data_IF_370576579656
#
_entry.id   IF_370576579656
#
_cell.length_a   1.000
_cell.length_b   1.000
_cell.length_c   1.000
_cell.angle_alpha   90.00
_cell.angle_beta   90.00
_cell.angle_gamma   90.00
#
_symmetry.space_group_name_H-M   'P 1'
#
loop_
_entity.id
_entity.type
_entity.pdbx_description
1 polymer ?
#
# COMPACT_ATOMS: atom_id res chain seq x y z
N UNK A 1 -7.35 -5.78 15.23
CA UNK A 1 -6.15 -5.02 14.41
C UNK A 1 -4.69 -5.43 14.19
N UNK A 2 -4.13 -5.99 13.17
CA UNK A 2 -2.62 -6.13 12.91
C UNK A 2 -2.22 -5.11 11.81
N UNK A 3 -1.09 -4.18 12.21
CA UNK A 3 -0.75 -3.00 11.48
C UNK A 3 0.32 -3.66 10.91
N UNK A 4 1.28 -3.81 9.59
CA UNK A 4 2.20 -3.84 9.30
C UNK A 4 2.13 -2.26 8.23
N UNK A 5 3.77 -2.60 7.72
CA UNK A 5 4.50 -1.62 7.00
C UNK A 5 5.49 -2.16 6.35
N UNK A 6 5.01 -1.61 4.78
CA UNK A 6 5.80 -2.01 3.59
C UNK A 6 6.63 -1.04 2.93
N UNK A 7 7.71 -1.09 2.44
CA UNK A 7 8.83 -0.34 1.80
C UNK A 7 8.55 -0.20 0.41
N UNK A 8 8.46 0.61 -0.50
CA UNK A 8 8.14 0.33 -1.89
C UNK A 8 9.31 1.57 -2.29
N UNK A 9 8.34 1.30 -4.37
CA UNK A 9 9.60 1.97 -4.71
C UNK A 9 8.37 2.47 -6.17
N UNK A 10 8.58 3.49 -6.71
CA UNK A 10 8.03 3.92 -7.85
C UNK A 10 8.46 4.64 -8.81
N UNK A 11 8.82 4.63 -10.02
CA UNK A 11 9.42 5.66 -11.26
C UNK A 11 8.55 6.44 -11.64
N UNK A 12 6.88 6.39 -11.29
CA UNK A 12 5.59 7.11 -11.94
C UNK A 12 4.57 6.69 -11.20
N UNK A 13 3.39 7.37 -11.36
CA UNK A 13 2.07 6.57 -10.95
C UNK A 13 1.70 5.41 -11.24
N UNK A 14 2.48 5.00 -12.56
CA UNK A 14 1.49 4.09 -13.10
C UNK A 14 2.02 2.62 -12.25
N UNK A 15 3.38 2.79 -12.13
CA UNK A 15 4.53 1.51 -11.22
C UNK A 15 3.53 1.72 -10.07
N UNK A 16 3.67 2.79 -9.48
CA UNK A 16 2.92 3.03 -8.10
C UNK A 16 1.81 2.21 -8.09
N UNK A 17 0.33 2.48 -8.65
CA UNK A 17 -0.79 2.16 -8.78
C UNK A 17 -0.80 0.28 -8.82
N UNK A 18 0.02 -0.16 -10.02
CA UNK A 18 0.13 -1.58 -10.11
C UNK A 18 0.62 -2.14 -8.73
N UNK A 19 2.10 -1.49 -8.12
CA UNK A 19 2.61 -2.00 -6.72
C UNK A 19 1.59 -2.28 -5.56
N UNK A 20 1.00 -0.93 -5.78
CA UNK A 20 0.02 -1.15 -4.49
C UNK A 20 -1.46 -2.51 -4.72
N UNK A 21 -1.64 -2.36 -6.07
CA UNK A 21 -2.78 -3.25 -6.02
C UNK A 21 -2.31 -4.23 -6.15
N UNK A 22 -0.60 -5.10 -6.46
CA UNK A 22 -0.30 -6.14 -5.81
C UNK A 22 0.20 -6.87 -4.86
N UNK A 23 0.21 -5.41 -3.70
CA UNK A 23 0.42 -5.97 -1.78
C UNK A 23 -1.15 -5.30 -1.66
N UNK A 24 -1.70 -4.71 -1.50
CA UNK A 24 -3.45 -5.73 -1.28
C UNK A 24 -3.44 -6.75 -1.96
N UNK A 25 -3.69 -7.22 -2.80
CA UNK A 25 -4.12 -8.44 -3.28
C UNK A 25 -3.52 -9.71 -2.78
N UNK A 26 -2.05 -9.50 -2.35
CA UNK A 26 -1.60 -10.63 -1.97
C UNK A 26 -1.86 -10.51 -0.33
N UNK A 27 -2.40 -9.16 0.77
CA UNK A 27 -2.52 -9.66 1.64
C UNK A 27 -3.64 -9.90 1.67
N UNK A 28 -4.90 -9.36 0.95
CA UNK A 28 -6.15 -10.52 0.60
C UNK A 28 -6.45 -11.57 0.53
N UNK A 29 -5.27 -12.08 -0.32
CA UNK A 29 -5.09 -13.75 -0.41
C UNK A 29 -4.91 -14.04 0.75
N UNK A 30 -3.55 -13.90 1.65
CA UNK A 30 -3.57 -14.34 2.67
C UNK A 30 -4.28 -14.50 3.83
N UNK A 31 -5.18 -13.38 4.09
CA UNK A 31 -5.92 -12.98 4.99
C UNK A 31 -7.29 -12.95 4.18
N UNK A 32 -7.59 -14.12 3.87
CA UNK A 32 -9.51 -14.21 2.84
C UNK A 32 -10.77 -13.53 4.12
N UNK A 33 -10.83 -13.84 5.32
CA UNK A 33 -11.85 -13.65 6.14
C UNK A 33 -11.23 -12.09 7.10
N UNK A 34 -10.59 -11.76 6.61
CA UNK A 34 -10.02 -10.34 7.12
C UNK A 34 -10.38 -9.03 6.11
N UNK A 35 -10.69 -7.83 6.45
CA UNK A 35 -10.48 -6.47 5.42
C UNK A 35 -8.98 -5.72 5.64
N UNK A 36 -8.61 -5.74 4.34
CA UNK A 36 -7.15 -5.49 3.75
C UNK A 36 -7.32 -3.67 3.85
N UNK A 37 -6.79 -2.66 4.38
CA UNK A 37 -6.92 -1.13 3.88
C UNK A 37 -5.43 -0.97 3.85
N UNK A 38 -5.54 0.20 3.01
CA UNK A 38 -4.09 0.42 2.40
C UNK A 38 -3.56 1.91 3.35
N UNK A 39 -2.84 2.41 3.71
CA UNK A 39 -2.52 4.24 4.02
C UNK A 39 -1.06 4.42 3.76
N UNK A 40 -0.92 5.51 3.20
CA UNK A 40 0.12 5.82 2.30
C UNK A 40 0.61 6.79 4.07
N UNK A 41 2.08 6.36 4.09
CA UNK A 41 2.10 6.95 5.36
C UNK A 41 3.65 7.92 5.21
N UNK A 42 4.16 7.94 4.80
CA UNK A 42 5.58 9.10 3.90
C UNK A 42 6.03 8.58 2.53
N UNK A 43 5.94 9.50 1.82
CA UNK A 43 5.30 10.63 1.85
C UNK A 43 3.49 10.66 1.58
N UNK A 44 3.16 11.30 2.08
CA UNK A 44 1.60 11.25 1.93
C UNK A 44 1.12 11.16 0.46
N UNK A 45 0.48 10.36 -0.16
CA UNK A 45 -0.26 10.07 -1.49
C UNK A 45 -0.24 11.27 -2.43
N UNK A 46 -0.66 12.49 -2.05
CA UNK A 46 -0.88 13.83 -2.74
C UNK A 46 0.45 14.69 -2.40
N UNK A 47 1.20 14.37 -1.76
CA UNK A 47 2.37 15.00 -1.63
C UNK A 47 3.83 14.21 -2.85
N UNK A 48 3.40 12.84 -3.69
CA UNK A 48 3.87 12.22 -4.44
C UNK A 48 4.44 12.97 -5.79
N UNK A 49 5.83 13.36 -5.90
CA UNK A 49 5.71 13.97 -7.25
C UNK A 49 6.78 13.08 -7.59
N UNK A 50 6.78 12.34 -8.77
CA UNK A 50 7.45 12.03 -9.37
C UNK A 50 8.62 12.30 -10.75
N UNK A 51 10.23 12.61 -10.62
CA UNK A 51 11.00 13.72 -10.76
C UNK A 51 11.55 12.54 -11.79
N UNK A 52 12.05 12.42 -13.30
CA UNK A 52 12.72 11.87 -13.77
C UNK A 52 14.10 11.71 -13.39
N UNK A 53 14.82 10.47 -14.01
CA UNK A 53 15.78 9.90 -13.26
C UNK A 53 15.62 9.38 -11.90
N UNK A 54 14.46 9.73 -11.25
CA UNK A 54 14.45 9.63 -9.59
C UNK A 54 13.24 8.49 -9.39
N UNK A 55 13.53 7.54 -8.60
CA UNK A 55 12.71 6.77 -8.12
C UNK A 55 12.59 7.16 -6.53
N UNK A 56 10.98 7.20 -6.41
CA UNK A 56 10.17 7.70 -5.19
C UNK A 56 10.65 6.81 -4.50
N UNK A 57 10.55 6.58 -2.71
CA UNK A 57 10.40 5.62 -2.23
C UNK A 57 9.13 5.94 -1.06
N UNK A 58 8.72 4.93 -1.10
CA UNK A 58 7.18 5.13 -0.20
C UNK A 58 6.85 3.76 0.84
N UNK A 59 6.32 4.52 1.92
CA UNK A 59 6.11 3.65 3.10
C UNK A 59 4.72 3.75 3.27
N UNK A 60 4.08 2.40 3.00
CA UNK A 60 2.83 1.88 2.96
C UNK A 60 2.61 1.64 4.47
N UNK A 61 1.46 1.75 5.30
CA UNK A 61 0.46 0.92 5.94
C UNK A 61 -0.34 -0.20 5.32
N UNK A 62 -0.53 -1.19 5.45
CA UNK A 62 -1.26 -1.91 5.79
C UNK A 62 -2.12 -2.77 7.12
N UNK A 63 -3.24 -2.22 6.63
CA UNK A 63 -3.89 -2.38 8.08
C UNK A 63 -4.94 -3.52 8.10
N UNK A 64 -4.64 -4.62 8.77
CA UNK A 64 -5.72 -5.46 8.65
C UNK A 64 -6.44 -5.62 10.06
N UNK A 65 -8.20 -6.06 9.65
CA UNK A 65 -9.16 -5.62 10.05
C UNK A 65 -10.27 -7.12 10.02
N UNK A 66 -10.14 -7.24 11.48
CA UNK A 66 -11.66 -8.54 11.15
C UNK A 66 -12.78 -8.25 10.29
N UNK A 67 -13.36 -8.67 9.83
CA UNK A 67 -14.74 -8.62 9.31
C UNK A 67 -15.95 -8.49 10.30
N UNK A 68 -16.15 -7.34 10.26
CA UNK A 68 -17.27 -7.45 11.34
C UNK A 68 -18.29 -8.36 10.86
N UNK A 69 -18.69 -8.94 11.88
CA UNK A 69 -19.81 -10.17 12.10
C UNK A 69 -21.05 -9.36 11.91
N UNK A 70 -21.66 -9.25 10.92
CA UNK A 70 -23.31 -8.71 11.07
C UNK A 70 -24.29 -9.95 11.48
#
# INVERSE_FOLDING_TARGET
>A
MTGMTTITFANNQKELDRKIEQITQNHERWNPEKRVEISYLDPKVNDIHFIPHQTTQLLIGINIFDKLED
#
